data_IF_996294684006
#
_entry.id   IF_996294684006
#
_cell.length_a   1.000
_cell.length_b   1.000
_cell.length_c   1.000
_cell.angle_alpha   90.00
_cell.angle_beta   90.00
_cell.angle_gamma   90.00
#
_symmetry.space_group_name_H-M   'P 1'
#
loop_
_entity.id
_entity.type
_entity.pdbx_description
1 polymer ?
#
# COMPACT_ATOMS: atom_id res chain seq x y z
N UNK A 1 1.36 14.71 -12.74
CA UNK A 1 0.33 15.84 -13.46
C UNK A 1 -0.85 14.65 -14.11
N UNK A 2 -1.26 13.51 -14.81
CA UNK A 2 -1.61 12.68 -15.17
C UNK A 2 -3.52 12.69 -14.27
N UNK A 3 -2.45 11.73 -13.29
CA UNK A 3 -4.04 11.44 -11.91
C UNK A 3 -4.28 12.72 -11.79
N UNK A 4 -4.29 13.79 -12.00
CA UNK A 4 -4.91 14.75 -11.33
C UNK A 4 -6.40 14.94 -12.74
N UNK A 5 -5.79 15.23 -13.55
CA UNK A 5 -6.74 15.52 -14.59
C UNK A 5 -8.00 14.46 -14.62
N UNK A 6 -7.21 13.29 -14.23
CA UNK A 6 -8.14 11.92 -14.17
C UNK A 6 -9.45 11.90 -12.98
N UNK A 7 -9.02 12.20 -11.87
CA UNK A 7 -9.72 13.02 -10.94
C UNK A 7 -10.65 14.32 -11.06
N UNK A 8 -10.41 15.40 -11.19
CA UNK A 8 -11.13 16.37 -11.92
C UNK A 8 -12.22 15.36 -13.24
N UNK A 9 -11.85 14.80 -13.87
CA UNK A 9 -12.48 13.93 -15.32
C UNK A 9 -13.91 13.26 -14.14
N UNK A 10 -13.48 12.75 -13.51
CA UNK A 10 -14.41 11.85 -12.34
C UNK A 10 -15.20 12.56 -11.70
N UNK A 11 -14.98 14.18 -10.72
CA UNK A 11 -15.70 15.21 -10.30
C UNK A 11 -16.69 15.97 -11.75
N UNK A 12 -16.21 15.83 -12.51
CA UNK A 12 -17.25 16.65 -13.85
C UNK A 12 -17.80 15.59 -14.54
N UNK A 13 -17.65 14.30 -14.48
CA UNK A 13 -19.13 13.55 -14.86
C UNK A 13 -19.90 13.15 -14.01
N UNK A 14 -19.67 12.96 -12.66
CA UNK A 14 -20.40 12.94 -11.59
C UNK A 14 -21.47 13.89 -11.57
N UNK A 15 -21.17 15.50 -11.79
CA UNK A 15 -21.96 16.68 -11.50
C UNK A 15 -22.85 16.46 -12.38
N UNK A 16 -22.23 16.14 -14.05
CA UNK A 16 -23.17 16.24 -15.40
C UNK A 16 -24.18 15.45 -15.72
N UNK A 17 -24.06 14.16 -14.75
CA UNK A 17 -24.94 12.97 -14.73
C UNK A 17 -25.83 13.34 -14.24
N UNK A 18 -25.53 14.16 -12.68
CA UNK A 18 -26.40 14.39 -11.58
C UNK A 18 -27.32 15.36 -12.16
N UNK A 19 -26.57 16.57 -13.05
CA UNK A 19 -27.78 17.87 -13.59
C UNK A 19 -28.52 16.72 -14.63
N UNK A 20 -27.91 15.83 -15.35
CA UNK A 20 -29.13 14.87 -16.41
C UNK A 20 -30.18 14.58 -16.20
N UNK A 21 -29.94 13.78 -14.82
CA UNK A 21 -30.88 13.00 -13.57
C UNK A 21 -31.71 14.10 -13.15
N UNK A 22 -31.46 15.24 -12.43
CA UNK A 22 -32.32 16.09 -12.07
C UNK A 22 -33.05 17.06 -13.42
N UNK A 23 -32.46 17.03 -14.38
CA UNK A 23 -33.44 17.86 -15.50
C UNK A 23 -34.36 16.77 -16.27
N UNK A 24 -34.04 16.12 -16.69
CA UNK A 24 -34.41 14.84 -17.48
C UNK A 24 -35.56 13.88 -16.71
N UNK A 25 -35.22 13.76 -15.70
CA UNK A 25 -35.23 12.53 -14.86
C UNK A 25 -36.20 13.02 -13.79
N UNK A 26 -36.79 14.24 -13.37
CA UNK A 26 -37.09 15.04 -12.39
C UNK A 26 -36.94 14.28 -11.13
N UNK A 27 -35.23 14.41 -10.92
CA UNK A 27 -34.91 13.36 -9.69
C UNK A 27 -33.98 14.75 -8.69
N UNK A 28 -35.53 15.15 -7.78
CA UNK A 28 -34.73 16.23 -6.89
C UNK A 28 -34.10 15.92 -6.33
N UNK A 29 -34.31 14.60 -5.73
CA UNK A 29 -33.01 14.27 -4.19
C UNK A 29 -31.56 13.78 -4.87
N UNK A 30 -31.29 13.87 -6.02
CA UNK A 30 -30.12 13.37 -6.80
C UNK A 30 -29.17 14.34 -5.55
N UNK A 31 -29.02 15.73 -5.39
CA UNK A 31 -28.09 16.01 -4.79
C UNK A 31 -27.98 15.46 -3.32
N UNK A 32 -29.08 15.41 -2.65
CA UNK A 32 -29.22 14.47 -1.38
C UNK A 32 -28.46 13.53 -1.46
N UNK A 33 -28.91 12.61 -2.35
CA UNK A 33 -28.38 10.98 -2.54
C UNK A 33 -26.91 11.13 -2.91
N UNK A 34 -26.25 12.59 -3.39
CA UNK A 34 -25.06 12.31 -3.74
C UNK A 34 -24.12 12.76 -2.49
N UNK A 35 -24.70 13.61 -1.80
CA UNK A 35 -24.66 14.33 -0.17
C UNK A 35 -24.15 12.87 0.59
N UNK A 36 -25.65 11.94 0.79
CA UNK A 36 -25.45 11.19 1.78
C UNK A 36 -24.23 9.82 1.05
N UNK A 37 -24.39 9.69 -0.08
CA UNK A 37 -23.13 8.93 -0.79
C UNK A 37 -22.05 9.39 -0.62
N UNK A 38 -21.60 10.06 0.03
CA UNK A 38 -19.94 11.29 0.10
C UNK A 38 -20.09 10.47 1.63
N UNK A 39 -20.79 11.05 3.01
CA UNK A 39 -20.62 9.98 3.73
C UNK A 39 -20.51 8.89 4.45
N UNK A 40 -21.49 8.18 3.62
CA UNK A 40 -21.22 7.05 3.59
C UNK A 40 -20.13 6.57 3.28
N UNK A 41 -19.57 7.00 2.03
CA UNK A 41 -18.43 6.68 1.25
C UNK A 41 -17.17 6.75 2.22
N UNK A 42 -17.07 7.77 2.89
CA UNK A 42 -16.33 8.37 4.20
C UNK A 42 -16.25 7.92 5.22
N UNK A 43 -17.58 7.01 5.89
CA UNK A 43 -17.43 6.35 6.79
C UNK A 43 -16.87 5.28 6.75
N UNK A 44 -17.43 4.39 5.51
CA UNK A 44 -17.01 3.18 5.26
C UNK A 44 -15.41 3.14 5.19
N UNK A 45 -14.66 4.24 4.07
CA UNK A 45 -13.37 4.18 4.43
C UNK A 45 -12.54 4.13 5.38
N UNK A 46 -13.38 4.68 6.72
CA UNK A 46 -12.48 4.89 7.85
C UNK A 46 -13.05 3.32 8.48
N UNK A 47 -13.66 3.22 8.52
CA UNK A 47 -14.49 1.97 10.01
C UNK A 47 -14.35 0.85 9.03
N UNK A 48 -14.59 0.35 7.61
CA UNK A 48 -14.33 -0.83 6.98
C UNK A 48 -12.82 -1.33 6.72
N UNK A 49 -12.04 0.43 6.53
CA UNK A 49 -11.01 -0.13 5.48
C UNK A 49 -9.55 0.19 6.42
N UNK A 50 -9.46 1.80 6.43
CA UNK A 50 -8.46 2.61 7.64
C UNK A 50 -8.30 1.69 8.87
N UNK A 51 -9.45 1.45 9.60
CA UNK A 51 -9.51 0.76 11.41
C UNK A 51 -8.90 -0.29 10.90
N UNK A 52 -9.65 -1.72 10.30
CA UNK A 52 -9.49 -2.67 10.26
C UNK A 52 -7.85 -3.41 9.70
N UNK A 53 -7.54 -2.09 8.80
CA UNK A 53 -5.91 -2.43 7.65
C UNK A 53 -4.78 -1.93 9.22
N UNK A 54 -5.03 -0.63 9.98
CA UNK A 54 -4.65 -0.25 10.86
C UNK A 54 -4.16 -1.76 12.15
N UNK A 55 -5.29 -2.20 12.19
CA UNK A 55 -5.10 -2.99 13.38
C UNK A 55 -4.16 -4.35 12.89
N UNK A 56 -4.61 -4.29 12.01
CA UNK A 56 -3.71 -5.80 10.81
C UNK A 56 -2.44 -5.52 11.43
N UNK A 57 -1.63 -3.95 10.45
CA UNK A 57 -0.13 -3.54 10.33
C UNK A 57 0.24 -3.58 11.81
N UNK A 58 -0.58 -3.18 12.44
CA UNK A 58 0.11 -2.89 14.26
C UNK A 58 0.76 -4.29 14.59
N UNK A 59 -0.28 -5.12 14.57
CA UNK A 59 -0.65 -6.65 15.29
C UNK A 59 1.16 -7.12 14.15
N UNK A 60 0.72 -7.42 13.15
CA UNK A 60 1.82 -8.01 12.40
C UNK A 60 3.34 -6.96 12.56
N UNK A 61 2.97 -5.57 12.76
CA UNK A 61 4.60 -5.57 12.78
C UNK A 61 5.19 -5.67 14.17
N UNK A 62 4.12 -5.86 15.23
CA UNK A 62 4.61 -6.25 16.50
C UNK A 62 5.12 -7.93 16.40
N UNK A 63 4.37 -8.42 15.74
CA UNK A 63 4.92 -10.05 15.51
C UNK A 63 6.20 -10.14 14.44
N UNK A 64 6.41 -8.79 13.72
CA UNK A 64 7.54 -8.91 13.14
C UNK A 64 8.70 -8.49 14.07
N UNK A 65 8.49 -7.42 15.18
CA UNK A 65 9.54 -7.13 16.37
C UNK A 65 10.15 -8.22 17.33
N UNK A 66 9.12 -9.20 17.50
CA UNK A 66 9.27 -10.26 17.90
C UNK A 66 10.12 -11.04 17.53
N UNK A 67 9.77 -11.51 15.71
CA UNK A 67 10.40 -12.29 14.84
C UNK A 67 12.14 -11.87 14.52
N UNK A 68 12.23 -10.74 14.30
CA UNK A 68 13.29 -9.81 14.06
C UNK A 68 14.86 -10.14 15.19
N UNK A 69 13.94 -10.07 16.89
CA UNK A 69 14.74 -10.33 18.13
C UNK A 69 14.80 -12.13 18.30
N UNK A 70 13.92 -12.59 17.55
CA UNK A 70 13.76 -14.10 17.55
C UNK A 70 15.10 -14.90 16.69
N UNK A 71 15.66 -13.66 15.93
CA UNK A 71 17.03 -14.75 14.75
C UNK A 71 15.75 -15.41 13.37
N UNK A 72 14.32 -14.96 13.57
CA UNK A 72 13.61 -15.80 12.66
C UNK A 72 13.34 -14.67 10.80
N UNK A 73 13.77 -13.53 11.17
CA UNK A 73 14.40 -12.65 9.71
C UNK A 73 15.95 -13.38 9.09
N UNK A 74 16.49 -13.25 10.33
CA UNK A 74 17.71 -14.15 9.48
C UNK A 74 17.82 -15.62 9.06
N UNK A 75 17.22 -16.56 9.82
CA UNK A 75 16.91 -17.31 9.19
C UNK A 75 16.23 -18.01 7.81
N UNK A 76 14.75 -16.79 7.20
CA UNK A 76 14.59 -16.95 5.95
C UNK A 76 15.44 -16.09 5.54
N UNK A 77 16.25 -15.06 5.81
CA UNK A 77 16.68 -14.23 4.42
C UNK A 77 18.45 -15.38 3.95
N UNK A 78 18.66 -16.11 4.97
CA UNK A 78 19.18 -16.95 4.46
C UNK A 78 19.25 -18.42 3.37
N UNK A 79 17.84 -18.19 4.06
CA UNK A 79 16.99 -19.27 2.88
C UNK A 79 17.01 -18.93 1.49
N UNK A 80 16.12 -17.71 1.70
CA UNK A 80 16.26 -16.78 0.53
C UNK A 80 17.09 -15.77 -0.14
N UNK A 81 18.10 -15.61 0.67
CA UNK A 81 18.92 -14.79 -0.11
C UNK A 81 19.51 -15.10 -1.36
N UNK A 82 20.28 -16.43 -2.00
CA UNK A 82 20.60 -16.61 -3.09
C UNK A 82 20.03 -16.75 -4.13
N UNK A 83 18.39 -16.25 -3.93
CA UNK A 83 17.26 -15.89 -4.56
C UNK A 83 17.12 -14.30 -4.96
N UNK A 84 16.82 -13.70 -3.63
CA UNK A 84 17.02 -12.15 -3.79
C UNK A 84 18.30 -11.36 -4.25
N UNK A 85 19.29 -12.34 -3.71
CA UNK A 85 20.94 -11.70 -4.58
C UNK A 85 20.73 -11.63 -6.41
N UNK A 86 19.68 -12.37 -6.70
CA UNK A 86 19.90 -12.54 -8.54
C UNK A 86 18.83 -11.71 -8.95
N UNK A 87 17.98 -11.35 -7.91
CA UNK A 87 17.01 -10.55 -8.17
C UNK A 87 16.70 -8.96 -7.87
N UNK A 88 17.57 -8.48 -6.76
CA UNK A 88 18.47 -7.52 -6.53
C UNK A 88 19.80 -7.44 -6.17
N UNK A 89 20.44 -7.40 -7.36
CA UNK A 89 21.83 -7.52 -7.49
C UNK A 89 22.55 -5.52 -6.73
N UNK A 90 21.85 -5.22 -6.46
CA UNK A 90 22.16 -3.21 -6.13
C UNK A 90 21.96 -3.24 -4.47
N UNK A 91 21.28 -4.24 -3.73
CA UNK A 91 20.98 -4.69 -2.43
C UNK A 91 22.15 -4.87 -1.73
N UNK A 92 22.77 -4.33 -0.54
CA UNK A 92 24.03 -4.95 -0.04
C UNK A 92 23.64 -6.46 0.53
N UNK A 93 24.24 -7.18 1.27
CA UNK A 93 23.65 -8.84 1.67
C UNK A 93 23.25 -8.09 3.12
N UNK A 94 24.13 -7.64 3.78
CA UNK A 94 23.53 -7.38 5.34
C UNK A 94 22.72 -6.17 5.46
N UNK A 95 22.10 -5.62 4.26
CA UNK A 95 21.33 -4.70 4.65
C UNK A 95 19.50 -4.71 5.04
N UNK A 96 19.24 -4.12 6.02
CA UNK A 96 17.96 -4.43 6.46
C UNK A 96 17.01 -4.69 5.65
N UNK A 97 16.83 -3.95 4.02
CA UNK A 97 15.88 -4.19 3.04
C UNK A 97 16.04 -5.37 2.93
N UNK A 98 17.12 -6.44 2.75
CA UNK A 98 16.90 -7.53 2.09
C UNK A 98 16.01 -8.37 3.16
N UNK A 99 16.43 -8.23 4.30
CA UNK A 99 15.22 -8.99 5.41
C UNK A 99 14.23 -8.53 5.49
N UNK A 100 13.45 -7.19 5.22
CA UNK A 100 12.16 -7.01 5.48
C UNK A 100 11.82 -7.38 3.74
N UNK A 101 12.19 -7.09 2.62
CA UNK A 101 11.95 -7.82 1.16
C UNK A 101 11.71 -9.03 1.65
N UNK A 102 12.46 -9.21 2.11
CA UNK A 102 12.62 -11.30 1.93
C UNK A 102 10.97 -11.55 2.82
N UNK A 103 10.79 -10.92 3.82
CA UNK A 103 9.41 -10.81 4.70
C UNK A 103 8.17 -10.61 4.21
N UNK A 104 8.04 -9.71 3.32
CA UNK A 104 7.44 -8.98 2.19
C UNK A 104 6.69 -10.66 1.34
N UNK A 105 8.02 -10.52 0.95
CA UNK A 105 7.69 -11.59 -0.34
C UNK A 105 7.45 -13.04 0.65
N UNK A 106 7.51 -13.46 1.62
CA UNK A 106 7.18 -14.70 2.35
C UNK A 106 6.14 -14.75 2.77
N UNK A 107 5.21 -13.31 3.35
CA UNK A 107 4.07 -13.01 3.91
C UNK A 107 2.86 -12.53 2.35
N UNK A 108 2.93 -12.61 1.38
CA UNK A 108 2.40 -12.63 0.08
C UNK A 108 2.52 -13.97 -0.28
N UNK A 109 3.55 -14.71 -0.11
CA UNK A 109 3.45 -16.07 -0.57
C UNK A 109 2.70 -17.19 0.18
N UNK A 110 2.35 -16.92 1.42
CA UNK A 110 1.47 -17.36 2.38
C UNK A 110 0.07 -16.83 2.15
N UNK A 111 0.05 -15.96 1.34
CA UNK A 111 -1.60 -15.23 1.14
C UNK A 111 -1.98 -14.11 2.34
N UNK A 112 -0.99 -13.53 3.02
CA UNK A 112 -1.02 -12.58 4.09
C UNK A 112 -0.83 -11.20 3.46
N UNK A 113 -1.73 -11.10 2.25
CA UNK A 113 -1.17 -9.40 1.64
C UNK A 113 -1.56 -8.33 2.88
N UNK A 114 -2.31 -8.11 3.44
CA UNK A 114 -2.60 -7.17 4.44
C UNK A 114 -1.20 -7.20 5.52
N UNK A 115 -0.44 -8.41 5.94
CA UNK A 115 1.07 -8.23 6.49
C UNK A 115 2.07 -8.13 5.86
N UNK A 116 1.84 -8.13 4.26
CA UNK A 116 2.93 -7.97 3.60
C UNK A 116 3.34 -6.11 3.50
N UNK A 117 2.13 -5.57 3.63
CA UNK A 117 2.28 -4.36 3.79
C UNK A 117 3.26 -3.52 4.36
N UNK A 118 2.97 -3.90 5.79
CA UNK A 118 4.44 -3.02 6.34
C UNK A 118 5.45 -3.59 6.51
N UNK A 119 5.54 -4.34 5.97
CA UNK A 119 6.97 -5.17 5.49
C UNK A 119 7.48 -4.47 4.31
N UNK A 120 6.64 -4.19 3.52
CA UNK A 120 6.60 -4.07 1.94
C UNK A 120 7.34 -2.08 2.48
N UNK A 121 6.51 -1.24 2.75
CA UNK A 121 7.06 0.32 3.83
C UNK A 121 7.99 0.18 4.77
N UNK A 122 8.50 -1.11 5.25
CA UNK A 122 9.81 -0.87 5.50
C UNK A 122 11.26 -1.38 4.77
N UNK A 123 10.84 -2.07 3.94
CA UNK A 123 11.85 -2.55 2.79
C UNK A 123 11.93 -0.88 2.18
N UNK A 124 11.15 -0.55 1.55
CA UNK A 124 11.17 1.00 0.80
C UNK A 124 11.94 1.84 1.73
N UNK A 125 11.83 2.05 3.15
CA UNK A 125 12.16 2.95 3.79
C UNK A 125 13.46 2.80 3.75
N UNK A 126 14.29 1.13 3.87
CA UNK A 126 15.29 0.76 4.25
C UNK A 126 15.96 1.09 2.71
N UNK A 127 15.40 0.82 1.52
CA UNK A 127 15.90 0.86 -0.09
C UNK A 127 16.54 2.58 -0.30
N UNK A 128 15.40 3.77 0.39
CA UNK A 128 15.70 4.87 0.48
C UNK A 128 17.05 5.43 0.82
N UNK A 129 17.58 4.52 1.58
CA UNK A 129 18.75 4.83 2.39
C UNK A 129 20.12 4.27 1.51
N UNK A 130 19.60 3.84 0.40
CA UNK A 130 20.55 3.21 -1.01
C UNK A 130 20.35 4.01 -1.90
N UNK A 131 19.42 4.58 -1.86
CA UNK A 131 19.50 5.44 -3.18
C UNK A 131 20.09 6.71 -3.15
N UNK A 132 20.50 7.51 -3.90
CA UNK A 132 21.19 8.47 -4.00
C UNK A 132 20.51 9.56 -4.83
N UNK A 133 19.94 9.31 -5.12
CA UNK A 133 18.53 10.61 -5.95
C UNK A 133 16.98 10.24 -4.80
N UNK A 134 17.27 11.33 -4.04
CA UNK A 134 15.96 11.20 -3.08
C UNK A 134 14.66 11.11 -3.66
N UNK A 135 14.29 12.33 -5.27
CA UNK A 135 13.20 12.51 -5.60
C UNK A 135 12.60 11.54 -6.75
N UNK A 136 13.54 10.18 -7.08
CA UNK A 136 13.42 9.00 -8.16
C UNK A 136 13.71 7.86 -7.46
N UNK A 137 12.74 6.59 -7.70
CA UNK A 137 13.09 5.56 -7.21
C UNK A 137 14.31 4.54 -7.97
N UNK A 138 14.84 4.16 -6.96
CA UNK A 138 16.21 3.19 -8.04
C UNK A 138 15.59 2.33 -8.37
N UNK A 139 16.39 1.50 -9.24
CA UNK A 139 15.63 0.33 -9.88
C UNK A 139 15.13 -0.89 -8.33
N UNK A 140 16.28 -0.99 -8.04
CA UNK A 140 15.34 -1.92 -6.26
C UNK A 140 14.03 -1.44 -5.92
N UNK A 141 13.56 -0.51 -5.86
CA UNK A 141 12.70 0.12 -5.26
C UNK A 141 11.34 0.14 -6.27
N UNK A 142 11.72 0.47 -7.41
CA UNK A 142 10.82 -0.36 -8.64
C UNK A 142 10.58 -1.71 -9.49
N UNK A 143 11.37 -2.23 -8.79
CA UNK A 143 11.14 -3.89 -8.81
C UNK A 143 10.42 -4.70 -7.52
#
# INVERSE_FOLDING_TARGET
>A
MALNYVWILFFVIGLVIALIKLIIFQDYEIFKKMVEGIFDASKSSVMDIALPLTGVMVFFMGLMNIGEKAGAINFLARLLNPFMKRLFPGVPDKHPAMGQMVMNFSANMLGLDNAATPFGLKAMESLQTLNPQKETASNAQIM
#
